data_IF_159518657520
#
_entry.id   IF_159518657520
#
_cell.length_a   1.000
_cell.length_b   1.000
_cell.length_c   1.000
_cell.angle_alpha   90.00
_cell.angle_beta   90.00
_cell.angle_gamma   90.00
#
_symmetry.space_group_name_H-M   'P 1'
#
loop_
_entity.id
_entity.type
_entity.pdbx_description
1 polymer ?
#
# COMPACT_ATOMS: atom_id res chain seq x y z
N UNK A 1 7.75 -20.90 44.66
CA UNK A 1 7.96 -22.42 43.66
C UNK A 1 8.43 -22.30 42.20
N UNK A 2 9.35 -22.89 42.01
CA UNK A 2 10.39 -22.45 40.28
C UNK A 2 10.16 -23.80 39.50
N UNK A 3 9.64 -23.27 38.25
CA UNK A 3 9.32 -23.99 37.47
C UNK A 3 10.69 -23.54 36.42
N UNK A 4 11.66 -23.97 36.82
CA UNK A 4 12.64 -24.60 35.58
C UNK A 4 12.65 -26.37 35.34
N UNK A 5 11.84 -26.20 34.06
CA UNK A 5 12.57 -28.08 33.74
C UNK A 5 11.63 -28.06 32.56
N UNK A 6 11.96 -27.65 31.32
CA UNK A 6 10.96 -28.77 30.39
C UNK A 6 12.06 -28.36 28.96
N UNK A 7 13.24 -29.04 28.81
CA UNK A 7 14.08 -29.80 28.17
C UNK A 7 13.89 -30.75 28.06
N UNK A 8 13.89 -31.68 26.62
CA UNK A 8 13.70 -32.54 26.16
C UNK A 8 13.16 -32.86 24.92
N UNK A 9 14.05 -33.62 24.10
CA UNK A 9 14.38 -33.85 22.99
C UNK A 9 13.45 -33.67 21.50
N UNK A 10 13.65 -33.52 20.41
CA UNK A 10 13.70 -34.20 18.96
C UNK A 10 14.79 -34.25 18.58
N UNK A 11 14.71 -35.10 17.83
CA UNK A 11 16.09 -36.27 17.41
C UNK A 11 16.29 -35.85 16.40
N UNK A 12 17.68 -35.99 15.61
CA UNK A 12 18.14 -35.76 14.79
C UNK A 12 17.89 -37.11 13.87
N UNK A 13 17.47 -36.79 12.99
CA UNK A 13 17.58 -37.45 11.74
C UNK A 13 18.28 -37.31 10.53
N UNK A 14 19.53 -38.41 10.59
CA UNK A 14 20.14 -38.14 9.67
C UNK A 14 20.16 -38.85 8.55
N UNK A 15 19.60 -38.49 7.32
CA UNK A 15 19.59 -39.13 5.76
C UNK A 15 20.55 -39.40 4.97
N UNK A 16 21.23 -40.38 4.85
CA UNK A 16 22.26 -40.89 4.51
C UNK A 16 21.70 -40.54 2.88
N UNK A 17 22.99 -39.55 1.93
CA UNK A 17 23.07 -40.08 0.76
C UNK A 17 24.06 -40.82 0.72
N UNK A 18 23.56 -41.96 -0.46
CA UNK A 18 24.26 -42.55 -1.15
C UNK A 18 24.79 -42.08 -2.71
N UNK A 19 25.94 -42.69 -2.71
CA UNK A 19 26.84 -41.92 -4.16
C UNK A 19 25.97 -42.60 -5.36
N UNK A 20 25.01 -41.96 -5.71
CA UNK A 20 24.46 -42.31 -7.21
C UNK A 20 25.65 -42.25 -8.31
N UNK A 21 25.69 -43.04 -8.83
CA UNK A 21 26.46 -43.62 -9.52
C UNK A 21 26.16 -42.79 -10.71
N UNK A 22 26.77 -41.84 -11.59
CA UNK A 22 26.16 -40.69 -12.61
C UNK A 22 26.66 -41.38 -14.16
N UNK A 23 25.60 -42.31 -14.62
CA UNK A 23 25.94 -43.39 -15.96
C UNK A 23 25.54 -41.69 -17.01
N UNK A 24 27.08 -41.46 -17.47
CA UNK A 24 27.11 -40.22 -18.61
C UNK A 24 26.09 -40.71 -19.95
N UNK A 25 24.80 -40.99 -20.07
CA UNK A 25 24.10 -40.97 -21.46
C UNK A 25 23.88 -39.49 -22.18
N UNK A 26 24.54 -39.09 -23.09
CA UNK A 26 24.48 -38.16 -24.69
C UNK A 26 23.34 -38.27 -24.50
N UNK A 27 22.29 -38.36 -23.90
CA UNK A 27 20.84 -37.97 -24.89
C UNK A 27 20.36 -36.61 -24.99
N UNK A 28 19.70 -36.26 -26.21
CA UNK A 28 19.78 -34.76 -26.05
C UNK A 28 18.97 -34.70 -25.19
N UNK A 29 19.20 -33.13 -24.67
CA UNK A 29 18.83 -32.48 -23.47
C UNK A 29 17.00 -31.84 -23.85
N UNK A 30 16.56 -32.79 -22.90
CA UNK A 30 15.10 -33.41 -23.25
C UNK A 30 14.36 -31.34 -23.30
N UNK A 31 13.52 -31.19 -24.14
CA UNK A 31 12.66 -29.98 -24.57
C UNK A 31 12.51 -29.63 -22.97
N UNK A 32 11.63 -30.62 -22.20
CA UNK A 32 11.45 -30.13 -21.07
C UNK A 32 12.61 -29.31 -19.75
N UNK A 33 13.99 -29.34 -20.23
CA UNK A 33 14.74 -29.00 -19.43
C UNK A 33 14.74 -27.29 -19.55
N UNK A 34 14.95 -27.42 -21.45
CA UNK A 34 14.68 -25.67 -21.52
C UNK A 34 13.42 -25.39 -21.09
N UNK A 35 12.43 -25.95 -21.12
CA UNK A 35 11.15 -25.29 -20.47
C UNK A 35 11.35 -24.63 -19.34
N UNK A 36 12.29 -25.58 -18.21
CA UNK A 36 12.44 -25.11 -16.99
C UNK A 36 13.38 -24.12 -17.08
N UNK A 37 14.05 -23.72 -17.75
CA UNK A 37 15.15 -22.91 -17.47
C UNK A 37 14.45 -21.61 -18.11
N UNK A 38 13.30 -21.86 -19.38
CA UNK A 38 12.56 -20.23 -19.85
C UNK A 38 11.74 -19.89 -18.80
N UNK A 39 11.13 -21.09 -17.99
CA UNK A 39 10.08 -20.59 -16.70
C UNK A 39 10.76 -19.73 -15.81
N UNK A 40 11.79 -20.52 -15.42
CA UNK A 40 13.18 -19.37 -14.03
C UNK A 40 13.15 -18.18 -14.64
N UNK A 41 13.21 -17.80 -16.26
CA UNK A 41 14.07 -16.81 -16.55
C UNK A 41 13.04 -15.49 -16.65
N UNK A 42 11.65 -16.56 -16.84
CA UNK A 42 10.35 -14.91 -17.00
C UNK A 42 10.09 -15.21 -15.12
N UNK A 43 10.46 -15.66 -14.26
CA UNK A 43 9.81 -15.20 -12.82
C UNK A 43 11.01 -14.60 -12.47
N UNK A 44 12.00 -14.11 -12.97
CA UNK A 44 13.45 -13.15 -12.36
C UNK A 44 12.92 -12.26 -12.69
N UNK A 45 12.31 -12.09 -14.02
CA UNK A 45 11.83 -10.43 -14.68
C UNK A 45 10.59 -10.13 -14.31
N UNK A 46 9.74 -10.87 -13.38
CA UNK A 46 8.54 -10.24 -12.78
C UNK A 46 8.80 -9.53 -11.67
N UNK A 47 10.25 -10.28 -10.82
CA UNK A 47 10.94 -9.67 -9.43
C UNK A 47 11.28 -8.28 -9.83
N UNK A 48 11.57 -8.02 -10.92
CA UNK A 48 12.47 -6.36 -11.40
C UNK A 48 11.60 -5.34 -12.07
N UNK A 49 10.57 -6.23 -12.23
CA UNK A 49 9.50 -5.29 -12.75
C UNK A 49 8.07 -4.72 -12.41
N UNK A 50 8.67 -5.27 -10.69
CA UNK A 50 7.46 -4.95 -9.62
C UNK A 50 8.09 -3.69 -8.91
N UNK A 51 8.86 -2.91 -9.24
CA UNK A 51 9.84 -2.10 -8.62
C UNK A 51 9.82 -0.66 -9.01
N UNK A 52 9.46 -0.24 -10.09
CA UNK A 52 9.10 1.14 -10.84
C UNK A 52 7.97 0.96 -10.55
N UNK A 53 7.47 2.57 -9.81
CA UNK A 53 6.25 3.50 -10.51
C UNK A 53 5.31 3.25 -9.57
N UNK A 54 5.09 2.59 -8.54
CA UNK A 54 3.69 2.49 -7.53
C UNK A 54 4.38 3.79 -6.67
N UNK A 55 4.47 5.19 -6.53
CA UNK A 55 4.17 5.53 -5.66
C UNK A 55 3.69 4.61 -4.47
N UNK A 56 4.23 4.67 -2.97
CA UNK A 56 3.36 3.87 -1.65
C UNK A 56 2.70 4.68 -1.92
N UNK A 57 1.40 4.14 -1.67
CA UNK A 57 -0.06 4.73 -1.11
C UNK A 57 0.39 5.04 0.52
N UNK A 58 0.26 6.42 0.55
CA UNK A 58 0.82 6.52 2.34
C UNK A 58 -0.54 6.76 2.96
N UNK A 59 -0.58 6.03 4.08
CA UNK A 59 -1.89 5.96 4.44
C UNK A 59 -1.73 4.23 5.28
N UNK A 60 -2.60 3.73 5.83
CA UNK A 60 -2.74 2.71 6.79
C UNK A 60 -3.31 1.76 6.12
N UNK A 61 -3.76 1.98 4.91
CA UNK A 61 -3.78 1.00 3.56
C UNK A 61 -2.78 1.19 2.53
N UNK A 62 -1.13 1.54 2.70
CA UNK A 62 0.06 1.63 2.85
C UNK A 62 0.29 0.17 2.42
N UNK A 63 0.73 -0.72 1.54
CA UNK A 63 1.18 -2.37 1.47
C UNK A 63 2.22 -2.62 2.36
N UNK A 64 2.78 -1.67 3.42
CA UNK A 64 3.92 -1.84 4.72
C UNK A 64 2.96 -2.09 5.89
N UNK A 65 1.48 -1.47 5.90
CA UNK A 65 1.23 -1.80 7.21
C UNK A 65 0.46 -3.06 7.39
N UNK A 66 0.60 -3.61 8.75
CA UNK A 66 -0.09 -5.24 9.22
C UNK A 66 -1.04 -5.63 8.71
N UNK A 67 -2.69 -4.96 8.51
CA UNK A 67 -3.28 -4.99 8.06
C UNK A 67 -3.21 -5.34 6.82
N UNK A 68 -2.95 -4.18 5.69
CA UNK A 68 -2.28 -5.10 4.15
C UNK A 68 -1.58 -6.11 3.76
N UNK A 69 -0.19 -6.13 4.98
CA UNK A 69 0.49 -7.47 4.86
C UNK A 69 -0.05 -8.18 5.37
N UNK A 70 -1.36 -8.69 6.18
CA UNK A 70 -1.97 -9.67 5.93
C UNK A 70 -2.29 -10.85 5.32
N UNK A 71 -2.03 -12.02 5.96
CA UNK A 71 -2.25 -13.38 4.66
C UNK A 71 -3.74 -12.82 3.89
N UNK A 72 -4.60 -12.49 4.61
CA UNK A 72 -5.94 -12.34 4.15
C UNK A 72 -6.24 -11.51 3.41
N UNK A 73 -5.21 -10.36 3.34
CA UNK A 73 -5.17 -9.18 2.27
C UNK A 73 -4.35 -9.48 1.20
N UNK A 74 -3.19 -9.83 1.84
CA UNK A 74 -2.42 -10.46 0.83
C UNK A 74 -3.12 -11.69 -0.40
N UNK A 75 -3.77 -12.27 -0.21
CA UNK A 75 -4.95 -13.54 -1.16
C UNK A 75 -5.55 -12.80 -1.42
N UNK A 76 -6.48 -11.59 -1.02
CA UNK A 76 -7.43 -10.83 -2.02
C UNK A 76 -7.29 -9.90 -2.97
N UNK A 77 -5.87 -9.51 -3.04
CA UNK A 77 -4.69 -8.91 -4.09
C UNK A 77 -4.60 -10.04 -4.97
N UNK A 78 -4.80 -11.18 -4.74
CA UNK A 78 -4.29 -12.07 -6.28
C UNK A 78 -5.59 -12.13 -7.13
N UNK A 79 -6.63 -12.23 -6.88
CA UNK A 79 -7.55 -12.19 -7.13
C UNK A 79 -7.81 -10.58 -8.16
N UNK A 80 -8.24 -10.74 -9.58
CA UNK A 80 -8.42 -9.85 -10.82
C UNK A 80 -9.86 -9.46 -10.39
N UNK A 81 -10.34 -7.97 -10.23
CA UNK A 81 -11.81 -7.74 -10.53
C UNK A 81 -12.11 -6.78 -11.69
N UNK A 82 -13.10 -6.75 -11.76
CA UNK A 82 -13.90 -5.58 -12.60
C UNK A 82 -14.72 -4.84 -12.15
N UNK A 83 -15.45 -5.14 -10.45
CA UNK A 83 -16.31 -4.68 -9.58
C UNK A 83 -16.06 -5.19 -8.71
N UNK A 84 -16.94 -4.55 -7.47
CA UNK A 84 -16.85 -5.42 -6.18
C UNK A 84 -17.81 -6.78 -5.82
N UNK A 85 -18.58 -6.58 -6.45
CA UNK A 85 -19.36 -8.24 -6.62
C UNK A 85 -18.44 -9.19 -6.92
N UNK A 86 -17.30 -9.43 -7.71
CA UNK A 86 -16.02 -10.22 -7.77
C UNK A 86 -15.48 -10.29 -6.80
N UNK A 87 -15.17 -9.77 -5.84
CA UNK A 87 -14.30 -9.72 -4.69
C UNK A 87 -15.48 -10.20 -3.42
N UNK A 88 -15.97 -10.07 -3.60
CA UNK A 88 -17.45 -10.57 -2.65
C UNK A 88 -17.34 -12.25 -2.97
N UNK A 89 -17.92 -12.93 -4.07
CA UNK A 89 -17.76 -13.78 -4.49
C UNK A 89 -16.29 -15.06 -4.46
N UNK A 90 -15.19 -14.43 -4.26
CA UNK A 90 -13.93 -14.98 -4.97
C UNK A 90 -13.14 -14.24 -4.08
N UNK A 91 -12.78 -13.30 -3.14
CA UNK A 91 -12.17 -13.07 -1.71
C UNK A 91 -12.16 -13.52 -0.63
N UNK A 92 -10.91 -13.93 -0.06
CA UNK A 92 -11.31 -14.96 1.24
C UNK A 92 -12.45 -14.10 2.17
N UNK A 93 -12.84 -15.08 3.13
CA UNK A 93 -13.83 -14.29 4.09
C UNK A 93 -13.47 -13.29 4.44
N UNK A 94 -14.49 -12.45 4.38
CA UNK A 94 -14.11 -11.11 5.01
C UNK A 94 -13.92 -10.93 6.61
N UNK A 95 -13.01 -10.40 7.14
CA UNK A 95 -12.21 -9.77 7.92
C UNK A 95 -13.63 -9.09 8.87
N UNK A 96 -14.24 -9.23 10.55
CA UNK A 96 -15.02 -8.55 10.57
C UNK A 96 -14.47 -6.70 10.57
N UNK A 97 -15.94 -6.47 9.96
CA UNK A 97 -16.38 -4.84 10.41
C UNK A 97 -15.64 -4.48 8.80
N UNK A 98 -14.88 -5.30 7.76
CA UNK A 98 -14.31 -4.63 6.67
C UNK A 98 -15.34 -5.56 5.59
N UNK A 99 -15.26 -4.24 3.92
CA UNK A 99 -16.16 -4.57 2.95
C UNK A 99 -14.84 -5.48 2.44
N UNK A 100 -14.83 -5.88 1.19
CA UNK A 100 -14.36 -6.52 -0.31
C UNK A 100 -14.27 -5.81 -1.19
N UNK A 101 -13.51 -4.88 -1.44
CA UNK A 101 -13.57 -3.63 -2.58
C UNK A 101 -12.94 -3.81 -3.74
N UNK A 102 -13.18 -3.39 -4.82
CA UNK A 102 -12.68 -3.97 -6.14
C UNK A 102 -11.79 -2.47 -6.43
N UNK A 103 -10.31 -2.72 -6.20
CA UNK A 103 -9.15 -1.41 -6.60
C UNK A 103 -8.63 -1.51 -6.99
N UNK A 104 -7.86 -0.49 -8.18
CA UNK A 104 -6.94 -0.64 -9.22
C UNK A 104 -7.25 -2.39 -10.11
N UNK A 105 -8.59 -3.02 -10.58
CA UNK A 105 -8.59 -3.99 -11.01
C UNK A 105 -8.24 -4.94 -10.07
N UNK A 106 -8.19 -4.85 -8.72
CA UNK A 106 -7.96 -6.11 -7.43
C UNK A 106 -8.61 -6.07 -6.46
N UNK A 107 -9.07 -7.04 -6.15
CA UNK A 107 -9.65 -7.53 -4.78
C UNK A 107 -8.66 -6.70 -3.28
N UNK A 108 -9.46 -5.89 -2.38
CA UNK A 108 -8.83 -5.26 -1.42
C UNK A 108 -9.75 -5.10 -0.21
N UNK A 109 -9.40 -5.46 1.11
CA UNK A 109 -10.16 -5.02 2.32
C UNK A 109 -10.65 -3.69 2.64
N UNK A 110 -11.43 -3.41 3.09
CA UNK A 110 -11.52 -1.68 3.41
C UNK A 110 -12.19 -2.26 4.75
N UNK A 111 -12.05 -1.05 5.67
CA UNK A 111 -12.98 -1.43 6.38
C UNK A 111 -14.32 -0.30 6.49
N UNK A 112 -15.64 -1.45 7.06
CA UNK A 112 -16.93 -0.32 6.97
C UNK A 112 -16.68 0.52 7.75
N UNK A 113 -17.80 2.17 7.01
CA UNK A 113 -18.08 2.76 7.90
C UNK A 113 -18.03 3.20 9.45
N UNK A 114 -17.09 4.16 9.90
CA UNK A 114 -17.08 3.94 11.36
C UNK A 114 -15.94 3.19 12.09
N UNK A 115 -15.31 2.31 11.42
CA UNK A 115 -14.26 1.40 11.35
C UNK A 115 -12.74 2.20 10.57
N UNK A 116 -11.64 1.36 11.68
CA UNK A 116 -10.41 1.58 10.66
C UNK A 116 -9.41 0.86 11.14
N UNK A 117 -8.47 0.25 10.40
CA UNK A 117 -7.65 -0.88 10.14
C UNK A 117 -7.01 -0.51 11.42
N UNK A 118 -6.68 -1.70 12.19
CA UNK A 118 -5.32 -1.64 13.72
C UNK A 118 -3.91 -1.77 13.08
N UNK A 119 -2.88 -0.66 13.07
CA UNK A 119 -2.09 -0.70 13.07
C UNK A 119 -1.35 -1.97 13.52
N UNK A 120 -2.07 -2.45 14.32
CA UNK A 120 -0.85 -3.84 15.25
C UNK A 120 -1.64 -4.77 14.95
N UNK A 121 -2.85 -5.55 14.05
CA UNK A 121 -3.66 -6.30 14.06
C UNK A 121 -4.50 -6.41 12.58
N UNK A 122 -4.92 -7.64 12.24
CA UNK A 122 -5.42 -7.53 10.68
C UNK A 122 -7.02 -7.40 10.98
N UNK A 123 -7.54 -7.06 11.96
CA UNK A 123 -8.93 -6.24 12.61
C UNK A 123 -9.05 -4.91 12.02
N UNK A 124 -10.41 -4.55 11.65
CA UNK A 124 -10.72 -3.08 11.34
C UNK A 124 -11.45 -3.66 12.94
N UNK A 125 -11.10 -2.40 13.81
CA UNK A 125 -11.58 -1.37 14.75
C UNK A 125 -12.27 -0.24 15.01
N UNK A 126 -13.19 0.04 15.81
CA UNK A 126 -14.43 0.88 16.16
C UNK A 126 -13.32 2.11 16.29
N UNK A 127 -13.35 3.07 15.09
CA UNK A 127 -12.89 4.79 15.14
C UNK A 127 -13.34 5.19 16.07
N UNK A 128 -13.06 5.65 16.97
CA UNK A 128 -12.84 6.03 18.28
C UNK A 128 -12.64 7.36 18.43
N UNK A 129 -13.51 8.41 18.80
CA UNK A 129 -13.55 10.10 18.92
C UNK A 129 -12.83 10.44 20.42
N UNK A 130 -12.93 8.96 20.78
CA UNK A 130 -12.37 9.20 22.74
C UNK A 130 -10.88 8.23 22.82
N UNK A 131 -10.04 8.91 22.89
CA UNK A 131 -8.99 8.06 23.68
C UNK A 131 -8.73 8.03 25.14
N UNK A 132 -8.67 7.28 26.27
CA UNK A 132 -9.01 7.73 27.37
C UNK A 132 -9.67 9.26 27.23
N UNK A 133 -8.97 10.23 28.27
CA UNK A 133 -9.27 11.57 28.66
C UNK A 133 -9.41 12.54 27.31
N UNK A 134 -8.90 11.69 26.43
CA UNK A 134 -8.47 12.78 25.15
C UNK A 134 -9.34 12.50 24.24
N UNK A 135 -10.11 13.56 23.67
CA UNK A 135 -11.24 13.72 22.53
C UNK A 135 -10.65 13.75 21.52
N UNK A 136 -10.59 13.25 20.53
CA UNK A 136 -10.10 12.77 18.98
C UNK A 136 -10.56 13.35 17.86
N UNK A 137 -9.85 14.60 17.27
CA UNK A 137 -11.14 15.60 16.39
C UNK A 137 -10.54 14.60 14.79
N UNK A 138 -11.85 14.19 14.58
CA UNK A 138 -11.93 13.21 13.39
C UNK A 138 -12.37 14.32 12.23
N UNK A 139 -11.40 14.25 11.34
CA UNK A 139 -11.32 15.06 9.97
C UNK A 139 -12.58 14.44 9.53
N UNK A 140 -12.74 15.14 8.05
CA UNK A 140 -14.22 14.77 7.18
C UNK A 140 -13.20 13.77 6.22
N UNK A 141 -14.06 12.67 5.59
CA UNK A 141 -12.94 11.83 5.03
C UNK A 141 -11.63 11.30 6.06
N UNK A 142 -11.90 10.66 7.29
CA UNK A 142 -11.27 10.70 7.83
C UNK A 142 -11.60 9.93 9.07
N UNK A 143 -10.50 8.93 9.90
CA UNK A 143 -11.02 8.29 11.32
C UNK A 143 -10.01 8.87 12.47
N UNK A 144 -10.06 8.11 13.75
CA UNK A 144 -9.17 8.40 14.55
C UNK A 144 -8.87 6.94 15.28
N UNK A 145 -7.91 6.17 15.31
CA UNK A 145 -7.55 5.50 16.15
C UNK A 145 -6.75 5.72 17.62
N UNK A 146 -7.41 4.70 18.74
CA UNK A 146 -6.56 5.14 20.19
C UNK A 146 -5.02 3.71 19.89
N UNK A 147 -3.94 4.74 20.13
CA UNK A 147 -2.98 4.24 20.59
C UNK A 147 -3.13 3.53 22.30
N UNK A 148 -1.84 3.29 22.45
CA UNK A 148 -2.01 2.41 23.74
C UNK A 148 -1.77 3.37 25.35
N UNK A 149 -0.70 4.78 24.77
CA UNK A 149 -1.01 5.51 25.72
C UNK A 149 -1.98 6.64 25.75
N UNK A 150 -3.04 6.33 24.85
CA UNK A 150 -3.94 7.16 25.24
C UNK A 150 -4.32 8.30 24.03
N UNK A 151 -3.24 8.76 23.28
CA UNK A 151 -3.04 9.37 22.26
C UNK A 151 -4.02 9.22 21.23
N UNK A 152 -4.09 10.01 20.27
CA UNK A 152 -5.15 10.10 19.39
C UNK A 152 -4.69 9.81 17.83
N UNK A 153 -4.61 8.91 17.06
CA UNK A 153 -3.89 8.69 15.99
C UNK A 153 -4.99 8.92 14.63
N UNK A 154 -4.76 10.10 14.17
CA UNK A 154 -6.01 11.16 13.46
C UNK A 154 -5.19 10.48 11.72
N UNK A 155 -6.08 9.62 11.02
CA UNK A 155 -5.55 9.21 9.72
C UNK A 155 -7.08 9.57 8.73
N UNK A 156 -6.34 9.57 7.07
CA UNK A 156 -6.99 9.95 6.30
C UNK A 156 -7.45 8.43 5.10
N UNK A 157 -9.02 8.39 5.03
CA UNK A 157 -9.25 7.54 4.03
C UNK A 157 -8.67 7.63 3.05
N UNK A 158 -8.46 6.92 2.05
CA UNK A 158 -7.97 6.91 0.84
C UNK A 158 -8.74 7.64 -0.15
N UNK A 159 -8.94 8.35 -1.05
CA UNK A 159 -7.27 8.65 -1.72
C UNK A 159 -6.83 10.08 -0.88
N UNK A 160 -7.55 9.92 -0.05
CA UNK A 160 -7.17 11.74 1.18
C UNK A 160 -6.08 11.61 1.87
N UNK A 161 -5.21 12.91 2.14
CA UNK A 161 -3.84 12.93 2.66
C UNK A 161 -3.93 14.02 3.58
N UNK A 162 -3.51 13.37 5.24
CA UNK A 162 -3.60 14.41 5.86
C UNK A 162 -2.79 15.39 6.18
N UNK A 163 -4.00 16.52 6.32
CA UNK A 163 -3.08 18.18 6.30
C UNK A 163 -2.90 18.18 7.97
N UNK A 164 -1.81 18.92 8.44
CA UNK A 164 -1.56 18.84 9.36
C UNK A 164 -1.34 20.38 9.83
N UNK A 165 -1.11 21.18 9.15
CA UNK A 165 -1.63 22.61 9.09
C UNK A 165 -1.89 23.21 7.51
N UNK A 166 -2.92 23.39 7.43
CA UNK A 166 -3.31 24.36 6.66
C UNK A 166 -2.66 25.69 7.44
N UNK A 167 -2.70 26.97 6.39
CA UNK A 167 -2.00 28.27 7.17
C UNK A 167 -3.52 29.10 7.37
N UNK A 168 -3.98 29.20 8.33
CA UNK A 168 -5.49 29.03 9.04
C UNK A 168 -5.75 28.58 10.08
N UNK A 169 -5.91 27.33 10.06
CA UNK A 169 -6.12 26.09 11.06
C UNK A 169 -5.11 25.72 11.61
N UNK A 170 -4.84 26.52 12.89
CA UNK A 170 -3.76 26.24 14.22
C UNK A 170 -5.25 25.09 15.25
N UNK A 171 -4.02 24.13 14.81
CA UNK A 171 -4.36 22.63 15.23
C UNK A 171 -5.68 21.81 15.11
N UNK A 172 -6.10 21.69 14.10
CA UNK A 172 -7.37 21.11 12.93
C UNK A 172 -6.80 20.63 11.92
N UNK A 173 -6.53 18.85 12.53
CA UNK A 173 -6.55 18.24 11.16
C UNK A 173 -7.54 18.22 9.67
N UNK A 174 -7.19 17.95 8.50
CA UNK A 174 -8.16 18.18 7.48
C UNK A 174 -7.51 16.82 6.48
N UNK A 175 -8.49 16.06 5.60
CA UNK A 175 -7.93 15.26 4.97
C UNK A 175 -8.42 15.80 3.95
N UNK A 176 -7.28 15.83 2.89
CA UNK A 176 -7.22 16.45 1.36
C UNK A 176 -7.01 15.65 0.01
N UNK A 177 -8.10 15.77 -0.80
CA UNK A 177 -7.39 14.86 -2.02
C UNK A 177 -6.64 15.47 -3.24
N UNK A 178 -5.34 15.14 -2.22
CA UNK A 178 -4.62 15.68 -3.16
C UNK A 178 -4.53 15.57 -4.78
N UNK A 179 -5.21 14.51 -5.19
CA UNK A 179 -4.99 14.33 -6.70
C UNK A 179 -6.44 14.61 -7.38
N UNK A 180 -7.31 15.13 -6.89
CA UNK A 180 -7.79 16.18 -7.34
C UNK A 180 -7.96 18.03 -6.75
N UNK A 181 -7.63 18.22 -6.01
CA UNK A 181 -6.71 19.36 -5.70
C UNK A 181 -6.43 20.18 -6.05
N UNK A 182 -6.81 21.68 -6.69
CA UNK A 182 -6.06 22.63 -7.61
C UNK A 182 -5.28 23.39 -6.66
N UNK A 183 -5.85 23.56 -5.62
CA UNK A 183 -4.87 24.37 -4.86
C UNK A 183 -3.50 23.74 -4.02
N UNK A 184 -3.68 22.31 -4.13
CA UNK A 184 -2.32 21.47 -3.64
C UNK A 184 -1.80 21.08 -4.74
N UNK A 185 -1.94 21.22 -6.05
CA UNK A 185 -1.35 20.71 -7.56
C UNK A 185 -0.18 18.94 -7.25
N UNK A 186 -1.22 18.27 -6.18
CA UNK A 186 -0.66 16.86 -5.85
C UNK A 186 0.18 16.65 -4.82
N UNK A 187 0.57 17.70 -4.28
CA UNK A 187 1.29 17.83 -2.76
C UNK A 187 0.88 18.47 -1.77
N UNK A 188 0.90 18.59 -0.50
CA UNK A 188 0.67 19.37 0.24
C UNK A 188 1.32 20.75 0.69
N UNK A 189 0.53 21.91 0.51
CA UNK A 189 0.94 23.66 0.01
C UNK A 189 2.32 23.47 -0.67
N UNK A 190 1.66 22.60 -2.31
CA UNK A 190 2.86 23.25 -3.30
C UNK A 190 2.37 23.82 -4.50
N UNK A 191 1.61 24.92 -4.28
CA UNK A 191 0.84 25.71 -5.22
C UNK A 191 2.04 27.30 -4.75
N UNK A 192 2.49 27.85 -5.08
CA UNK A 192 2.54 29.26 -4.69
C UNK A 192 1.52 30.08 -4.93
N UNK A 193 1.56 31.32 -4.12
CA UNK A 193 0.51 32.22 -3.95
C UNK A 193 0.01 32.54 -5.71
N UNK A 194 0.76 32.60 -6.57
CA UNK A 194 0.85 33.22 -7.68
C UNK A 194 0.93 32.13 -8.82
N UNK A 195 0.70 31.04 -8.45
CA UNK A 195 0.72 29.77 -9.59
C UNK A 195 -0.37 29.72 -9.99
N UNK A 196 -0.57 29.13 -11.39
CA UNK A 196 -1.60 28.78 -11.84
C UNK A 196 -1.65 27.21 -12.08
N UNK A 197 -2.92 26.07 -11.58
CA UNK A 197 -2.87 24.93 -11.96
C UNK A 197 -2.81 24.50 -13.59
N UNK A 198 -1.97 23.88 -13.63
CA UNK A 198 -1.86 23.96 -15.62
C UNK A 198 -1.94 22.26 -15.02
N UNK A 199 -2.79 21.52 -16.81
CA UNK A 199 -2.66 20.26 -16.35
C UNK A 199 -1.29 19.67 -17.20
N UNK A 200 -0.51 18.77 -17.19
CA UNK A 200 0.33 18.20 -17.70
C UNK A 200 -0.06 17.07 -18.31
N UNK A 201 1.00 16.41 -19.59
CA UNK A 201 -0.14 15.57 -20.42
C UNK A 201 0.45 14.18 -19.59
N UNK A 202 0.91 14.34 -18.43
CA UNK A 202 1.78 13.14 -17.75
C UNK A 202 0.19 12.53 -16.84
N UNK A 203 0.15 11.12 -16.78
CA UNK A 203 -1.08 10.45 -16.35
C UNK A 203 -0.99 10.03 -15.00
N UNK A 204 0.57 10.24 -15.01
CA UNK A 204 0.77 9.97 -13.07
C UNK A 204 0.52 11.53 -12.27
N UNK A 205 1.20 12.48 -12.81
CA UNK A 205 1.03 13.73 -12.16
C UNK A 205 0.29 14.48 -13.48
N UNK A 206 -1.13 14.49 -12.92
CA UNK A 206 -1.84 15.19 -14.43
C UNK A 206 -1.93 16.93 -13.73
N UNK A 207 -1.26 17.58 -12.80
CA UNK A 207 -1.31 18.69 -12.25
C UNK A 207 -0.02 19.70 -11.92
N UNK A 208 0.70 20.77 -12.27
CA UNK A 208 1.41 21.22 -11.80
C UNK A 208 1.16 22.73 -11.82
N UNK A 209 1.60 23.35 -10.78
CA UNK A 209 1.70 24.64 -10.68
C UNK A 209 2.65 25.57 -11.44
N UNK A 210 2.05 26.59 -12.44
CA UNK A 210 2.57 26.98 -13.81
C UNK A 210 2.89 28.65 -12.58
N UNK A 211 4.21 29.39 -12.04
CA UNK A 211 4.52 29.83 -11.94
C UNK A 211 4.72 30.78 -12.76
N UNK A 212 5.13 30.60 -14.23
CA UNK A 212 5.92 31.45 -15.38
C UNK A 212 6.28 30.63 -16.05
N UNK A 213 6.98 31.05 -17.17
CA UNK A 213 8.32 30.27 -17.63
C UNK A 213 8.96 29.56 -17.26
N UNK A 214 9.85 30.30 -16.31
CA UNK A 214 10.74 29.66 -15.50
C UNK A 214 10.61 28.40 -14.58
N UNK A 215 9.15 28.03 -14.55
CA UNK A 215 8.80 26.51 -13.93
C UNK A 215 8.56 25.75 -14.74
N UNK A 216 8.64 25.51 -16.03
CA UNK A 216 8.97 24.48 -17.26
C UNK A 216 10.48 23.62 -17.64
N UNK A 217 11.13 24.53 -16.52
CA UNK A 217 12.38 23.83 -16.53
C UNK A 217 13.19 23.49 -15.06
N UNK A 218 13.23 22.13 -15.34
CA UNK A 218 13.68 21.21 -14.35
C UNK A 218 14.46 20.15 -14.71
N UNK A 219 15.86 20.42 -14.63
CA UNK A 219 17.13 19.32 -14.81
C UNK A 219 17.50 19.23 -16.59
N UNK A 220 18.62 19.93 -16.65
CA UNK A 220 19.78 19.85 -17.49
C UNK A 220 19.16 19.40 -18.98
N UNK A 221 18.22 19.54 -19.56
CA UNK A 221 17.55 18.90 -20.76
C UNK A 221 16.94 20.15 -21.35
N UNK A 222 17.24 20.92 -22.67
CA UNK A 222 16.77 21.67 -23.36
C UNK A 222 15.17 22.14 -23.14
N UNK A 223 14.92 22.70 -22.54
CA UNK A 223 13.25 23.40 -22.92
C UNK A 223 12.73 23.24 -24.15
N UNK A 224 12.41 22.55 -25.01
CA UNK A 224 11.73 22.51 -25.76
C UNK A 224 10.44 22.59 -25.67
N UNK A 225 9.62 24.17 -25.60
CA UNK A 225 7.87 24.30 -25.20
C UNK A 225 7.66 24.50 -26.99
N UNK A 226 7.15 23.82 -27.60
CA UNK A 226 6.40 24.00 -28.85
C UNK A 226 4.93 25.02 -28.24
N UNK A 227 4.95 26.31 -28.67
CA UNK A 227 4.24 26.74 -28.38
C UNK A 227 2.37 26.30 -29.18
#
# INVERSE_FOLDING_TARGET
>A
MSIKTFLLTLAVAALAFGPVNAAHTKGPASAALARRAAAAKALERRIVTAGKGVTPATGEYAYNTKFMSSKIAQTARRFRCGTAAVCERRAPPQVPNAVSVCYRGRCEFRCDDGFAPDPNSDLCIASASTCGATTCQVPDNGYATCNADGSCNVQCNEPYTLASSLPGNQGTFACIDLSGDAQNCGALNNCPPNGVLRRADNTEFPFYCYTGESSLCRGDTACNVSA
#
